data_IF_211785543295
#
_entry.id   IF_211785543295
#
_cell.length_a   1.000
_cell.length_b   1.000
_cell.length_c   1.000
_cell.angle_alpha   90.00
_cell.angle_beta   90.00
_cell.angle_gamma   90.00
#
_symmetry.space_group_name_H-M   'P 1'
#
loop_
_entity.id
_entity.type
_entity.pdbx_description
1 polymer ?
#
# COMPACT_ATOMS: atom_id res chain seq x y z
N UNK A 1 -6.77 32.22 35.07
CA UNK A 1 -6.42 31.81 34.18
C UNK A 1 -5.32 30.73 33.70
N UNK A 2 -4.47 30.47 34.57
CA UNK A 2 -3.71 29.60 34.80
C UNK A 2 -4.49 28.31 34.20
N UNK A 3 -5.18 27.99 35.16
CA UNK A 3 -6.16 26.52 35.02
C UNK A 3 -6.69 26.40 33.00
N UNK A 4 -6.58 27.46 32.39
CA UNK A 4 -6.71 26.95 30.81
C UNK A 4 -5.84 27.19 29.96
N UNK A 5 -4.32 27.46 30.60
CA UNK A 5 -3.14 27.66 29.77
C UNK A 5 -2.54 26.15 30.15
N UNK A 6 -2.74 25.41 31.53
CA UNK A 6 -1.76 24.26 31.22
C UNK A 6 -2.45 23.12 30.30
N UNK A 7 -3.83 22.86 30.28
CA UNK A 7 -4.35 21.96 29.57
C UNK A 7 -4.34 22.62 27.76
N UNK A 8 -3.99 23.75 27.68
CA UNK A 8 -3.78 24.30 26.14
C UNK A 8 -2.07 24.02 25.87
N UNK A 9 -1.22 24.12 26.86
CA UNK A 9 0.13 23.59 26.58
C UNK A 9 0.30 22.27 25.81
N UNK A 10 -0.25 21.45 27.33
CA UNK A 10 -0.57 20.02 27.01
C UNK A 10 -0.80 19.39 25.46
N UNK A 11 -2.25 19.89 25.17
CA UNK A 11 -2.27 19.99 24.05
C UNK A 11 -1.66 19.80 23.14
N UNK A 12 -0.91 21.08 23.09
CA UNK A 12 -0.33 21.42 22.09
C UNK A 12 1.36 20.80 21.73
N UNK A 13 1.52 20.57 23.17
CA UNK A 13 2.63 19.46 23.14
C UNK A 13 2.49 18.02 22.79
N UNK A 14 1.72 17.64 22.87
CA UNK A 14 0.59 16.04 22.41
C UNK A 14 0.42 16.22 21.31
N UNK A 15 -0.04 17.27 20.10
CA UNK A 15 -0.09 17.37 18.77
C UNK A 15 1.25 17.38 18.68
N UNK A 16 2.32 18.59 18.73
CA UNK A 16 3.85 18.23 18.30
C UNK A 16 4.42 16.93 18.26
N UNK A 17 4.44 16.48 19.75
CA UNK A 17 4.93 15.12 19.81
C UNK A 17 4.40 13.90 19.04
N UNK A 18 2.96 13.71 18.36
CA UNK A 18 2.68 13.12 17.62
C UNK A 18 2.75 13.71 16.19
N UNK A 19 3.13 14.55 15.55
CA UNK A 19 4.27 15.12 14.29
C UNK A 19 5.57 14.94 14.22
N UNK A 20 6.06 15.33 15.43
CA UNK A 20 7.27 15.11 15.34
C UNK A 20 7.59 13.48 15.35
N UNK A 21 7.19 12.35 15.96
CA UNK A 21 6.80 11.04 15.95
C UNK A 21 6.68 10.47 14.10
N UNK A 22 5.43 11.24 13.68
CA UNK A 22 4.96 10.82 12.51
C UNK A 22 6.27 11.11 11.76
N UNK A 23 7.11 12.30 11.64
CA UNK A 23 8.22 12.66 10.53
C UNK A 23 9.47 11.78 10.40
N UNK A 24 9.55 11.83 12.36
CA UNK A 24 11.01 10.76 12.62
C UNK A 24 10.45 9.41 12.16
N UNK A 25 9.76 8.81 12.25
CA UNK A 25 9.06 7.37 11.43
C UNK A 25 9.56 7.45 9.92
N UNK A 26 8.92 8.48 9.12
CA UNK A 26 9.29 8.31 7.60
C UNK A 26 10.41 8.65 7.24
N UNK A 27 11.48 9.44 8.00
CA UNK A 27 12.87 9.31 7.41
C UNK A 27 13.46 8.43 8.18
N UNK A 28 13.18 7.62 9.08
CA UNK A 28 13.62 6.46 9.60
C UNK A 28 13.17 5.20 8.61
N UNK A 29 12.21 5.03 7.50
CA UNK A 29 12.33 3.80 6.74
C UNK A 29 12.60 4.68 5.51
N UNK A 30 13.11 6.06 5.13
CA UNK A 30 13.50 6.10 3.78
C UNK A 30 15.00 6.34 4.14
N UNK A 31 15.72 6.09 5.18
CA UNK A 31 17.12 6.09 5.27
C UNK A 31 17.39 4.65 6.34
N UNK A 32 16.79 3.82 6.43
CA UNK A 32 17.18 2.75 6.99
C UNK A 32 17.76 1.69 5.92
N UNK A 33 19.38 1.20 6.66
CA UNK A 33 19.81 0.05 6.21
C UNK A 33 19.22 -1.07 6.11
N UNK A 34 19.10 -1.78 4.94
CA UNK A 34 18.60 -2.93 5.00
C UNK A 34 19.57 -4.13 5.48
N UNK A 35 19.86 -5.16 6.39
CA UNK A 35 20.83 -6.39 6.21
C UNK A 35 21.47 -6.37 5.12
N UNK A 36 22.66 -6.82 4.80
CA UNK A 36 24.10 -6.61 3.61
C UNK A 36 23.25 -8.11 3.35
N UNK A 37 23.48 -9.21 4.25
CA UNK A 37 23.02 -10.65 3.84
C UNK A 37 21.82 -10.27 2.84
N UNK A 38 20.90 -9.70 3.09
CA UNK A 38 19.54 -9.87 1.57
C UNK A 38 19.84 -9.55 0.37
N UNK A 39 20.73 -9.55 -0.25
CA UNK A 39 21.29 -9.35 -1.29
C UNK A 39 21.40 -10.65 -1.75
N UNK A 40 22.24 -11.53 -0.81
CA UNK A 40 22.80 -13.07 -1.16
C UNK A 40 21.36 -13.86 -1.02
N UNK A 41 20.32 -13.51 -0.04
CA UNK A 41 19.27 -14.39 0.04
C UNK A 41 18.22 -13.92 -1.32
N UNK A 42 18.02 -12.93 -1.71
CA UNK A 42 17.05 -12.79 -2.69
C UNK A 42 17.48 -13.35 -3.76
N UNK A 43 19.28 -13.09 -4.16
CA UNK A 43 19.55 -13.54 -5.17
C UNK A 43 19.54 -15.30 -5.55
N UNK A 44 19.32 -15.73 -4.29
CA UNK A 44 19.25 -17.39 -4.33
C UNK A 44 17.72 -17.42 -5.56
N UNK A 45 16.86 -16.63 -5.12
CA UNK A 45 15.49 -16.96 -6.19
C UNK A 45 16.04 -15.81 -7.45
N UNK A 46 15.92 -14.76 -7.24
CA UNK A 46 16.13 -14.54 -8.52
C UNK A 46 17.97 -14.30 -9.27
N UNK A 47 18.37 -15.17 -9.43
CA UNK A 47 19.69 -15.62 -9.88
C UNK A 47 20.27 -14.36 -11.09
N UNK A 48 18.70 -14.01 -11.81
CA UNK A 48 19.45 -13.03 -12.98
C UNK A 48 19.56 -11.31 -12.46
N UNK A 49 19.10 -10.84 -10.92
CA UNK A 49 19.84 -9.65 -10.57
C UNK A 49 20.52 -9.58 -10.49
N UNK A 50 20.94 -7.95 -10.60
CA UNK A 50 21.84 -7.20 -10.79
C UNK A 50 22.07 -6.31 -9.44
N UNK A 51 23.36 -5.81 -8.90
CA UNK A 51 23.35 -5.35 -7.75
C UNK A 51 22.51 -3.74 -7.99
N UNK A 52 22.54 -3.33 -8.94
CA UNK A 52 21.82 -2.20 -8.91
C UNK A 52 20.05 -2.48 -9.66
N UNK A 53 19.78 -3.85 -9.33
CA UNK A 53 18.19 -3.89 -9.61
C UNK A 53 17.94 -4.21 -8.11
N UNK A 54 18.95 -5.12 -7.29
CA UNK A 54 18.29 -4.92 -5.78
C UNK A 54 17.99 -3.79 -4.97
N UNK A 55 19.20 -2.70 -5.41
CA UNK A 55 18.71 -1.25 -5.16
C UNK A 55 17.52 -1.00 -5.17
N UNK A 56 17.21 -1.00 -6.36
CA UNK A 56 15.89 -0.76 -7.08
C UNK A 56 14.38 -1.30 -6.15
N UNK A 57 14.31 -2.81 -5.84
CA UNK A 57 13.75 -3.99 -5.17
C UNK A 57 14.00 -3.30 -3.85
N UNK A 58 15.08 -3.02 -3.04
CA UNK A 58 15.41 -1.99 -1.86
C UNK A 58 14.20 -0.82 -1.67
N UNK A 59 14.10 0.03 -2.91
CA UNK A 59 13.55 1.48 -2.67
C UNK A 59 11.84 0.47 -2.77
N UNK A 60 11.67 0.04 -3.69
CA UNK A 60 10.23 -0.65 -3.51
C UNK A 60 9.61 -1.00 -2.05
N UNK A 61 10.30 -2.21 -1.64
CA UNK A 61 10.33 -2.07 -0.19
C UNK A 61 10.16 -1.18 0.90
N UNK A 62 10.91 -0.37 0.99
CA UNK A 62 10.94 1.21 1.34
C UNK A 62 9.64 1.41 1.24
N UNK A 63 8.86 1.60 -0.28
CA UNK A 63 7.85 2.71 -0.54
C UNK A 63 6.80 2.07 0.31
N UNK A 64 6.78 0.19 0.17
CA UNK A 64 5.97 -0.38 0.50
C UNK A 64 5.24 0.04 2.28
N UNK A 65 6.70 0.18 2.65
CA UNK A 65 6.73 0.21 4.26
C UNK A 65 6.61 1.84 4.46
N UNK A 66 6.44 3.03 3.88
CA UNK A 66 6.32 4.19 3.70
C UNK A 66 4.17 4.12 3.40
N UNK A 67 4.00 3.06 2.31
CA UNK A 67 2.50 2.55 1.52
C UNK A 67 1.90 2.93 3.28
N UNK A 68 2.16 1.62 3.83
CA UNK A 68 1.30 1.10 4.88
C UNK A 68 1.54 2.16 6.07
N UNK A 69 2.53 2.90 6.37
CA UNK A 69 2.77 4.12 7.55
C UNK A 69 2.06 5.34 7.52
N UNK A 70 1.94 5.63 5.90
CA UNK A 70 1.13 6.99 5.50
C UNK A 70 -0.12 6.33 5.59
N UNK A 71 -1.47 5.23 5.28
CA UNK A 71 -2.42 4.62 5.54
C UNK A 71 -2.57 4.57 6.90
N UNK A 72 -2.03 5.15 7.68
CA UNK A 72 -2.28 4.86 8.97
C UNK A 72 -2.30 3.53 9.95
N UNK A 73 -1.21 3.07 9.00
CA UNK A 73 -0.84 1.25 9.52
C UNK A 73 -2.23 0.30 9.44
N UNK A 74 -3.24 0.16 8.14
CA UNK A 74 -4.09 0.56 7.82
C UNK A 74 -3.76 -1.27 6.88
N UNK A 75 -4.26 -2.19 6.42
CA UNK A 75 -4.06 -2.69 6.00
C UNK A 75 -3.92 -2.47 4.35
N UNK A 76 -2.33 -2.71 3.69
CA UNK A 76 -2.33 -2.70 2.05
C UNK A 76 -1.50 -4.02 1.71
N UNK A 77 -2.22 -4.10 0.34
CA UNK A 77 -1.81 -5.12 -0.30
C UNK A 77 -0.32 -5.01 -0.98
N UNK A 78 0.27 -6.12 -1.00
CA UNK A 78 1.85 -6.18 -1.78
C UNK A 78 1.09 -6.47 -3.22
N UNK A 79 1.76 -6.00 -4.03
CA UNK A 79 1.32 -5.41 -5.76
C UNK A 79 2.53 -5.76 -6.48
N UNK A 80 3.79 -6.56 -5.84
CA UNK A 80 5.11 -6.50 -6.21
C UNK A 80 5.85 -8.13 -5.99
N UNK A 81 5.98 -8.60 -6.69
CA UNK A 81 6.20 -10.78 -6.54
C UNK A 81 7.71 -10.42 -5.34
N UNK A 82 8.78 -9.25 -6.71
CA UNK A 82 10.44 -9.32 -6.21
C UNK A 82 10.31 -8.46 -4.71
N UNK A 83 9.36 -7.41 -4.87
CA UNK A 83 9.19 -6.69 -3.56
C UNK A 83 8.63 -7.95 -2.06
N UNK A 84 8.08 -8.31 -1.97
CA UNK A 84 7.47 -9.69 -1.79
C UNK A 84 8.03 -10.62 -1.01
N UNK A 85 8.84 -10.95 -1.96
CA UNK A 85 10.24 -11.93 -1.69
C UNK A 85 11.35 -11.55 -1.02
N UNK A 86 11.67 -9.82 -1.12
CA UNK A 86 12.69 -9.38 -0.33
C UNK A 86 12.11 -9.30 1.09
N UNK A 87 10.88 -9.10 1.20
CA UNK A 87 10.36 -8.97 2.69
C UNK A 87 10.14 -9.82 3.03
N UNK A 88 9.92 -11.25 2.72
CA UNK A 88 10.22 -12.52 3.15
C UNK A 88 11.47 -12.58 4.02
N UNK A 89 12.11 -12.23 2.86
CA UNK A 89 13.70 -12.21 3.72
C UNK A 89 14.17 -11.86 4.79
N UNK A 90 13.75 -10.43 4.69
CA UNK A 90 14.11 -9.46 5.40
C UNK A 90 12.86 -9.94 7.07
N UNK A 91 11.92 -10.69 7.14
CA UNK A 91 11.19 -11.29 8.04
C UNK A 91 12.15 -12.16 8.95
N UNK A 92 12.91 -12.85 8.31
CA UNK A 92 13.82 -14.08 8.79
C UNK A 92 14.98 -13.48 9.89
N UNK A 93 15.35 -12.18 9.21
CA UNK A 93 15.82 -11.25 10.05
C UNK A 93 15.22 -10.79 11.62
N UNK A 94 14.75 -11.50 12.60
CA UNK A 94 13.49 -11.26 13.48
C UNK A 94 14.13 -10.25 14.13
N UNK A 95 15.07 -10.33 14.70
CA UNK A 95 15.63 -9.06 15.81
C UNK A 95 15.44 -7.83 14.97
N UNK A 96 16.34 -7.77 13.45
CA UNK A 96 16.70 -6.49 12.78
C UNK A 96 14.60 -6.19 12.45
N UNK A 97 14.32 -7.03 11.57
CA UNK A 97 12.51 -6.89 11.68
C UNK A 97 12.11 -6.09 12.47
N UNK A 98 11.65 -6.64 14.04
CA UNK A 98 11.24 -6.15 15.10
C UNK A 98 12.04 -4.78 15.79
N UNK A 99 12.92 -4.64 15.77
CA UNK A 99 13.56 -3.26 15.39
C UNK A 99 13.42 -1.94 14.53
N UNK A 100 13.22 -2.34 13.54
CA UNK A 100 12.22 -1.70 11.92
C UNK A 100 11.55 -1.38 12.51
N UNK A 101 10.55 -2.44 12.97
CA UNK A 101 8.71 -2.47 12.84
C UNK A 101 8.42 -1.55 14.39
N UNK A 102 9.12 -1.75 15.32
CA UNK A 102 9.17 -0.36 16.74
C UNK A 102 9.74 0.90 16.12
N UNK A 103 10.55 0.80 15.63
CA UNK A 103 11.61 2.13 15.03
C UNK A 103 10.27 3.01 14.19
N UNK A 104 10.18 2.35 13.09
CA UNK A 104 9.40 2.54 11.87
C UNK A 104 7.74 3.01 11.75
N UNK A 105 6.99 2.11 12.52
CA UNK A 105 5.75 1.35 12.99
C UNK A 105 5.08 2.19 13.99
N UNK A 106 6.12 1.84 14.96
CA UNK A 106 5.51 1.94 16.43
C UNK A 106 4.69 0.66 17.26
N UNK A 107 4.67 -0.66 16.42
CA UNK A 107 4.13 -1.79 16.29
C UNK A 107 4.38 -2.48 15.52
N UNK A 108 4.57 -4.41 15.58
CA UNK A 108 5.17 -5.14 14.45
C UNK A 108 4.09 -5.40 13.44
N UNK A 109 4.49 -4.91 12.36
CA UNK A 109 3.87 -5.40 10.98
C UNK A 109 3.90 -7.01 10.85
N UNK A 110 2.74 -7.58 10.42
CA UNK A 110 2.82 -8.81 10.02
C UNK A 110 2.51 -9.14 8.95
N UNK A 111 3.56 -9.98 8.58
CA UNK A 111 2.76 -10.24 6.75
C UNK A 111 2.13 -11.17 7.12
N UNK A 112 0.93 -11.04 6.16
CA UNK A 112 0.12 -12.17 6.27
C UNK A 112 -0.29 -12.08 4.63
N UNK A 113 0.30 -13.72 4.17
CA UNK A 113 0.27 -14.51 2.94
C UNK A 113 -1.36 -14.06 2.33
N UNK A 114 -1.40 -13.70 0.56
CA UNK A 114 -2.78 -13.38 -0.11
C UNK A 114 -3.70 -14.74 0.13
N UNK A 115 -3.10 -15.50 0.34
CA UNK A 115 -3.76 -16.80 0.35
C UNK A 115 -4.90 -16.88 1.79
N UNK A 116 -4.52 -16.24 2.86
CA UNK A 116 -4.97 -16.36 4.40
C UNK A 116 -5.53 -15.29 4.58
N UNK A 117 -5.69 -14.42 3.15
CA UNK A 117 -6.95 -13.42 3.21
C UNK A 117 -8.47 -14.21 3.37
N UNK A 118 -9.09 -13.37 4.05
CA UNK A 118 -10.62 -14.13 3.87
C UNK A 118 -11.01 -13.77 2.31
N UNK A 119 -12.15 -14.29 1.87
CA UNK A 119 -12.76 -13.76 1.11
C UNK A 119 -13.31 -12.46 0.57
N UNK A 120 -14.01 -12.08 1.46
CA UNK A 120 -14.20 -10.31 1.77
C UNK A 120 -13.12 -9.87 2.03
N UNK A 121 -12.45 -10.06 2.01
CA UNK A 121 -11.31 -9.08 2.19
C UNK A 121 -10.63 -9.35 0.59
N UNK A 122 -10.27 -10.34 -0.15
CA UNK A 122 -10.24 -10.43 -1.45
C UNK A 122 -11.10 -9.83 -2.50
N UNK A 123 -12.24 -9.53 -2.12
CA UNK A 123 -13.80 -9.43 -2.87
C UNK A 123 -13.29 -7.64 -2.94
N UNK A 124 -13.19 -7.72 -1.81
CA UNK A 124 -13.50 -5.63 -2.14
C UNK A 124 -11.75 -4.90 -2.47
N UNK A 125 -11.13 -5.59 -2.61
CA UNK A 125 -9.55 -5.02 -2.94
C UNK A 125 -9.64 -3.74 -2.07
N UNK A 126 -9.76 -3.97 -1.55
CA UNK A 126 -9.58 -2.23 -0.41
C UNK A 126 -7.87 -1.81 0.10
N UNK A 127 -6.91 -3.17 0.09
CA UNK A 127 -5.80 -3.28 0.59
C UNK A 127 -5.12 -3.08 -1.08
N UNK A 128 -5.26 -2.99 -1.81
CA UNK A 128 -4.55 -2.82 -3.20
C UNK A 128 -4.98 -1.02 -3.76
N UNK A 129 -6.05 -1.07 -3.81
CA UNK A 129 -6.70 0.25 -3.85
C UNK A 129 -5.63 1.45 -2.51
N UNK A 130 -6.23 0.85 -1.23
CA UNK A 130 -4.91 2.02 -0.70
C UNK A 130 -3.44 1.76 -1.60
N UNK A 131 -2.93 0.65 -1.40
CA UNK A 131 -1.56 0.74 -1.92
C UNK A 131 -1.51 1.80 -3.09
N UNK A 132 -2.37 1.74 -4.16
CA UNK A 132 -2.18 2.58 -5.38
C UNK A 132 -2.23 4.17 -4.97
N UNK A 133 -3.47 4.41 -4.28
CA UNK A 133 -3.76 5.45 -3.38
C UNK A 133 -1.98 6.50 -3.12
N UNK A 134 -1.56 5.79 -1.98
CA UNK A 134 -0.31 6.19 -1.23
C UNK A 134 0.76 5.87 -1.97
N UNK A 135 1.06 5.13 -2.95
CA UNK A 135 2.11 4.65 -3.99
C UNK A 135 2.21 5.88 -5.07
N UNK A 136 0.38 6.59 -5.53
CA UNK A 136 0.92 7.65 -6.35
C UNK A 136 1.08 8.82 -5.57
N UNK A 137 0.80 8.83 -3.77
CA UNK A 137 1.38 10.13 -3.22
C UNK A 137 2.45 10.27 -3.05
N UNK A 138 3.55 9.35 -2.87
CA UNK A 138 4.33 9.63 -2.50
C UNK A 138 5.37 9.63 -3.95
N UNK A 139 4.98 9.37 -5.18
CA UNK A 139 5.78 10.01 -6.06
C UNK A 139 5.41 10.79 -7.07
N UNK A 140 4.26 11.61 -6.27
CA UNK A 140 3.74 12.68 -6.95
C UNK A 140 2.62 12.64 -8.06
N UNK A 141 2.05 11.24 -8.17
CA UNK A 141 1.40 10.87 -9.94
C UNK A 141 -0.21 11.62 -8.79
N UNK A 142 -0.94 11.93 -10.45
CA UNK A 142 -2.55 11.85 -9.86
C UNK A 142 -3.01 9.84 -9.97
N UNK A 143 -3.80 9.83 -8.86
CA UNK A 143 -4.12 8.74 -8.56
C UNK A 143 -5.44 8.21 -9.21
N UNK A 144 -6.12 9.20 -9.50
CA UNK A 144 -7.16 8.99 -11.44
C UNK A 144 -6.54 8.88 -12.03
N UNK A 145 -5.73 10.09 -13.00
CA UNK A 145 -5.30 10.02 -13.97
C UNK A 145 -3.90 9.43 -14.13
N UNK A 146 -3.19 8.45 -13.31
CA UNK A 146 -2.09 8.21 -13.90
C UNK A 146 -1.28 8.24 -15.14
N UNK A 147 -0.38 9.40 -15.45
CA UNK A 147 0.59 9.36 -16.54
C UNK A 147 1.75 8.82 -16.42
N UNK A 148 1.93 7.56 -15.10
CA UNK A 148 3.23 6.54 -15.18
C UNK A 148 2.68 5.66 -13.68
N UNK A 149 2.90 4.34 -13.65
CA UNK A 149 2.48 3.48 -12.93
C UNK A 149 3.84 3.58 -11.71
N UNK A 150 3.15 3.65 -10.33
CA UNK A 150 4.56 3.69 -9.14
C UNK A 150 5.64 2.47 -9.47
N UNK A 151 6.47 3.39 -8.98
CA UNK A 151 7.91 1.77 -8.87
C UNK A 151 7.25 0.48 -8.41
N UNK A 152 6.57 0.49 -7.17
CA UNK A 152 6.43 -0.73 -6.30
C UNK A 152 5.42 -1.31 -7.53
N UNK A 153 4.50 -0.97 -8.65
CA UNK A 153 3.27 -1.50 -9.19
C UNK A 153 4.35 -1.78 -10.71
N UNK A 154 5.13 -0.86 -10.90
CA UNK A 154 6.12 -1.30 -12.11
C UNK A 154 7.39 -2.44 -12.13
N UNK A 155 7.89 -2.29 -10.98
CA UNK A 155 9.10 -3.30 -10.74
C UNK A 155 9.04 -4.44 -11.58
N UNK A 156 7.77 -5.28 -10.96
CA UNK A 156 8.12 -6.81 -11.37
C UNK A 156 7.77 -6.98 -12.94
N UNK A 157 7.56 -5.95 -13.74
CA UNK A 157 7.44 -6.14 -15.15
C UNK A 157 8.77 -5.67 -15.63
N UNK A 158 8.77 -4.33 -14.92
CA UNK A 158 10.92 -3.76 -15.27
C UNK A 158 12.01 -5.01 -15.22
N UNK A 159 11.58 -5.90 -14.43
CA UNK A 159 12.67 -6.59 -14.39
C UNK A 159 12.45 -7.68 -14.81
N UNK A 160 11.25 -8.11 -15.55
CA UNK A 160 11.12 -9.65 -16.02
C UNK A 160 10.74 -10.71 -14.84
N UNK A 161 10.40 -10.20 -13.96
CA UNK A 161 10.16 -11.47 -12.76
C UNK A 161 9.05 -12.36 -12.95
N UNK A 162 9.67 -13.70 -12.81
CA UNK A 162 8.93 -14.98 -13.46
C UNK A 162 7.96 -14.64 -12.29
N UNK A 163 6.42 -15.14 -12.46
CA UNK A 163 5.44 -14.85 -11.56
C UNK A 163 4.87 -13.46 -11.54
N UNK A 164 5.24 -12.85 -11.86
CA UNK A 164 5.33 -11.12 -11.34
C UNK A 164 3.95 -10.78 -12.02
N UNK A 165 3.49 -9.16 -10.87
CA UNK A 165 2.28 -8.81 -11.58
C UNK A 165 2.69 -8.00 -12.66
N UNK A 166 2.27 -7.69 -13.73
CA UNK A 166 2.12 -6.74 -14.56
C UNK A 166 0.90 -5.43 -14.56
N UNK A 167 0.91 -4.58 -14.26
CA UNK A 167 0.17 -3.41 -14.25
C UNK A 167 0.21 -2.84 -15.55
N UNK A 168 -0.74 -1.99 -16.27
CA UNK A 168 -1.07 -1.08 -17.18
C UNK A 168 -1.77 0.13 -16.91
N UNK A 169 -1.13 1.74 -17.16
CA UNK A 169 -1.96 2.68 -16.88
C UNK A 169 -2.86 2.91 -18.13
N UNK A 170 -3.51 2.63 -18.94
CA UNK A 170 -4.96 2.64 -19.91
C UNK A 170 -5.05 0.93 -20.41
N UNK A 171 -5.87 0.78 -19.77
CA UNK A 171 -6.71 -0.17 -20.14
C UNK A 171 -7.37 -0.37 -21.40
N UNK A 172 -7.95 1.00 -22.06
CA UNK A 172 -8.61 0.65 -22.66
C UNK A 172 -7.46 0.21 -23.98
N UNK A 173 -6.64 1.41 -24.14
CA UNK A 173 -5.49 0.72 -25.09
C UNK A 173 -5.07 -0.32 -25.37
N UNK A 174 -4.90 -0.75 -23.99
CA UNK A 174 -4.40 -2.23 -23.78
C UNK A 174 -5.02 -3.20 -24.30
N UNK A 175 -6.70 -3.11 -24.45
CA UNK A 175 -7.48 -4.26 -25.07
C UNK A 175 -8.19 -5.53 -24.44
N UNK A 176 -7.80 -4.33 -23.24
CA UNK A 176 -8.45 -5.78 -21.97
C UNK A 176 -9.48 -5.19 -21.43
N UNK A 177 -10.29 -5.97 -21.83
CA UNK A 177 -11.74 -6.17 -21.61
C UNK A 177 -12.00 -7.09 -20.12
N UNK A 178 -11.77 -6.49 -18.68
CA UNK A 178 -12.17 -6.83 -17.78
C UNK A 178 -12.07 -8.11 -17.41
N UNK A 179 -11.26 -8.69 -16.53
CA UNK A 179 -10.89 -9.74 -15.07
C UNK A 179 -11.19 -11.02 -16.15
N UNK A 180 -10.02 -12.29 -15.84
CA UNK A 180 -10.04 -13.08 -15.37
C UNK A 180 -7.87 -13.26 -14.93
N UNK A 181 -8.07 -13.64 -13.64
CA UNK A 181 -6.95 -14.42 -12.73
C UNK A 181 -6.80 -15.73 -13.21
N UNK A 182 -5.45 -15.74 -14.07
CA UNK A 182 -4.58 -16.93 -14.28
C UNK A 182 -3.66 -16.60 -14.82
N UNK A 183 -2.05 -16.91 -14.49
CA UNK A 183 -0.84 -16.64 -15.01
C UNK A 183 -0.39 -15.95 -16.20
N UNK A 184 0.11 -14.71 -15.99
CA UNK A 184 -0.28 -13.31 -17.03
C UNK A 184 -1.39 -12.14 -17.16
N UNK A 185 -2.14 -12.25 -15.77
CA UNK A 185 -2.88 -11.59 -16.11
C UNK A 185 -2.71 -9.76 -16.09
N UNK A 186 -2.87 -9.21 -16.62
CA UNK A 186 -2.81 -7.77 -16.67
C UNK A 186 -3.47 -6.73 -15.84
N UNK A 187 -3.00 -6.38 -14.81
CA UNK A 187 -4.14 -5.53 -14.05
C UNK A 187 -4.12 -3.92 -14.04
N UNK A 188 -5.64 -3.33 -13.98
CA UNK A 188 -5.34 -1.59 -14.62
C UNK A 188 -5.44 -0.88 -13.67
N UNK A 189 -4.62 -0.58 -13.44
CA UNK A 189 -4.03 0.58 -12.72
C UNK A 189 -5.50 1.62 -12.36
N UNK A 190 -6.01 1.72 -13.32
CA UNK A 190 -7.24 2.61 -13.60
C UNK A 190 -8.74 2.42 -12.94
N UNK A 191 -8.34 1.12 -12.76
CA UNK A 191 -9.80 0.40 -11.75
C UNK A 191 -9.43 1.00 -10.66
N UNK A 192 -8.46 1.15 -10.00
CA UNK A 192 -7.67 1.30 -7.98
C UNK A 192 -8.32 3.10 -8.38
N UNK A 193 -8.78 3.48 -9.72
CA UNK A 193 -9.43 4.84 -9.24
C UNK A 193 -11.19 5.19 -9.20
N UNK A 194 -11.87 3.91 -9.81
CA UNK A 194 -12.70 4.10 -10.09
C UNK A 194 -14.24 4.06 -8.78
N UNK A 195 -14.73 5.28 -8.69
CA UNK A 195 -15.49 6.06 -7.62
C UNK A 195 -16.56 4.50 -7.53
N UNK A 196 -16.91 3.49 -7.50
CA UNK A 196 -17.69 2.66 -7.05
C UNK A 196 -17.33 2.47 -6.02
N UNK A 197 -16.53 2.60 -4.60
CA UNK A 197 -16.25 2.25 -3.74
C UNK A 197 -14.99 3.19 -3.46
N UNK A 198 -15.76 4.46 -2.43
CA UNK A 198 -14.47 4.88 -1.83
C UNK A 198 -13.44 4.08 -0.71
N UNK A 199 -12.79 4.58 0.27
CA UNK A 199 -11.23 5.34 -0.86
C UNK A 199 -10.15 5.09 0.84
N UNK A 200 -9.29 5.52 0.07
CA UNK A 200 -7.65 4.55 0.06
C UNK A 200 -7.23 5.63 2.02
N UNK A 201 -8.24 6.52 2.79
CA UNK A 201 -8.41 6.99 3.76
C UNK A 201 -9.19 7.61 4.72
N UNK A 202 -9.46 7.65 5.65
CA UNK A 202 -9.71 7.70 7.00
C UNK A 202 -11.73 8.47 7.55
N UNK A 203 -11.73 8.97 6.15
CA UNK A 203 -12.87 9.94 6.27
C UNK A 203 -14.03 10.57 5.52
N UNK A 204 -15.01 9.35 5.04
CA UNK A 204 -16.44 10.55 4.51
C UNK A 204 -16.49 10.49 3.07
N UNK A 205 -16.68 9.27 2.33
CA UNK A 205 -17.65 9.72 1.07
C UNK A 205 -18.61 10.46 1.80
N UNK A 206 -18.50 11.50 1.29
CA UNK A 206 -19.58 13.10 1.12
C UNK A 206 -19.37 13.12 -0.51
N UNK A 207 -20.39 11.96 -1.40
CA UNK A 207 -20.69 12.66 -2.62
C UNK A 207 -22.38 12.37 -2.27
N UNK A 208 -22.69 14.21 -2.45
CA UNK A 208 -24.24 14.53 -2.97
C UNK A 208 -24.62 14.00 -4.21
N UNK A 209 -25.41 13.09 -4.00
CA UNK A 209 -26.13 12.41 -5.00
C UNK A 209 -27.70 11.90 -4.60
N UNK A 210 -28.46 12.85 -4.92
CA UNK A 210 -30.01 13.14 -4.85
C UNK A 210 -30.06 11.87 -5.47
N UNK A 211 -30.51 11.17 -5.08
CA UNK A 211 -31.88 10.16 -5.73
C UNK A 211 -33.12 9.54 -4.79
N UNK A 212 -34.06 10.21 -5.19
CA UNK A 212 -35.29 9.99 -4.28
C UNK A 212 -35.83 8.66 -4.35
N UNK A 213 -35.93 8.26 -2.93
CA UNK A 213 -36.75 6.65 -3.40
C UNK A 213 -38.19 7.24 -3.05
N UNK A 214 -39.00 7.59 -4.42
CA UNK A 214 -39.98 7.40 -4.83
C UNK A 214 -40.46 5.64 -5.08
N UNK A 215 -41.69 5.13 -4.45
CA UNK A 215 -41.88 3.78 -4.51
C UNK A 215 -42.59 3.00 -3.31
N UNK A 216 -43.77 3.14 -3.44
CA UNK A 216 -44.95 2.44 -2.38
C UNK A 216 -45.05 1.07 -2.71
N UNK A 217 -45.36 -0.05 -1.96
CA UNK A 217 -46.51 -1.00 -2.13
C UNK A 217 -46.44 -1.20 -0.47
N UNK A 218 -47.61 -1.75 -0.09
CA UNK A 218 -48.64 -2.86 -0.70
C UNK A 218 -49.09 -3.64 0.38
N UNK A 219 -49.94 -3.56 1.41
CA UNK A 219 -50.91 -4.87 1.93
C UNK A 219 -50.10 -6.14 3.36
N UNK A 220 -50.97 -5.97 4.03
CA UNK A 220 -51.77 -7.08 4.25
C UNK A 220 -51.42 -8.15 5.43
N UNK A 221 -51.75 -8.22 6.24
CA UNK A 221 -51.86 -9.49 7.13
C UNK A 221 -50.92 -9.68 8.19
N UNK A 222 -51.15 -10.27 9.26
CA UNK A 222 -52.35 -10.24 10.30
C UNK A 222 -52.76 -9.80 11.67
#
# INVERSE_FOLDING_TARGET
>A
MYLIIIPIILVIACYFWGFFNARGRESYIRTFNLPQGLYRRLSKHHPNLTTAQFHLVSESLRQFFLIHLRSGRKLVAMPSQVTDDLWHEFILYTQAYQNFCSNGFGKFLHHTPAAALSSIQKKNNVGIKRTWFHACQIENINPRIPTQLPLIFAIDAQLNIANGFHYVTDCKKAGLTGNKGSNGAVYCGGDFASSSGCDGSTSGCTGDGDSGCGGGCGGGGD
#
